data_IF_029964547301
#
_entry.id   IF_029964547301
#
_cell.length_a   1.000
_cell.length_b   1.000
_cell.length_c   1.000
_cell.angle_alpha   90.00
_cell.angle_beta   90.00
_cell.angle_gamma   90.00
#
_symmetry.space_group_name_H-M   'P 1'
#
loop_
_entity.id
_entity.type
_entity.pdbx_description
1 polymer ?
#
# COMPACT_ATOMS: atom_id res chain seq x y z
N UNK A 1 14.42 -19.40 7.46
CA UNK A 1 14.88 -18.58 5.62
C UNK A 1 15.02 -17.37 5.89
N UNK A 2 14.52 -16.27 6.96
CA UNK A 2 15.19 -14.97 7.04
C UNK A 2 16.31 -14.81 7.30
N UNK A 3 16.53 -15.56 8.75
CA UNK A 3 17.92 -15.82 9.52
C UNK A 3 18.55 -16.28 8.82
N UNK A 4 18.79 -17.21 8.11
CA UNK A 4 19.58 -18.17 7.42
C UNK A 4 20.08 -17.11 5.79
N UNK A 5 19.04 -16.56 5.33
CA UNK A 5 19.28 -15.32 3.85
C UNK A 5 20.49 -14.37 4.79
N UNK A 6 20.47 -13.57 5.68
CA UNK A 6 21.03 -12.50 6.41
C UNK A 6 22.57 -13.29 7.33
N UNK A 7 22.61 -14.43 7.00
CA UNK A 7 24.04 -14.68 8.12
C UNK A 7 24.91 -14.83 7.49
N UNK A 8 25.09 -14.47 5.90
CA UNK A 8 26.60 -14.17 4.80
C UNK A 8 26.09 -13.06 3.89
N UNK A 9 26.87 -12.02 3.77
CA UNK A 9 26.79 -11.06 2.61
C UNK A 9 26.53 -11.58 1.60
N UNK A 10 25.21 -11.30 0.68
CA UNK A 10 25.11 -12.31 -0.69
C UNK A 10 23.49 -12.32 -0.48
N UNK A 11 23.01 -13.12 -1.45
CA UNK A 11 21.42 -13.80 -1.75
C UNK A 11 21.56 -15.40 -1.82
N UNK A 12 22.38 -16.01 -0.73
CA UNK A 12 22.46 -17.68 -0.95
C UNK A 12 21.27 -18.59 -1.08
N UNK A 13 19.94 -17.82 -0.65
CA UNK A 13 18.96 -18.68 -0.02
C UNK A 13 17.77 -18.38 -1.47
N UNK A 14 17.64 -16.92 -1.72
CA UNK A 14 16.78 -16.25 -2.80
C UNK A 14 17.45 -16.18 -3.81
N UNK A 15 18.95 -16.66 -4.15
CA UNK A 15 19.51 -16.28 -5.78
C UNK A 15 19.14 -14.50 -6.04
N UNK A 16 18.65 -13.68 -5.04
CA UNK A 16 18.57 -12.30 -5.48
C UNK A 16 16.94 -11.67 -5.79
N UNK A 17 16.66 -13.02 -5.68
CA UNK A 17 14.97 -12.74 -5.48
C UNK A 17 14.36 -11.71 -4.48
N UNK A 18 15.07 -10.81 -4.42
CA UNK A 18 14.34 -9.43 -2.91
C UNK A 18 12.58 -9.08 -2.93
N UNK A 19 12.06 -9.54 -4.05
CA UNK A 19 10.59 -9.81 -3.27
C UNK A 19 10.02 -10.66 -3.01
N UNK A 20 10.56 -12.26 -3.11
CA UNK A 20 10.34 -13.20 -2.48
C UNK A 20 10.77 -13.21 -0.69
N UNK A 21 12.09 -12.79 -0.47
CA UNK A 21 12.53 -12.09 0.45
C UNK A 21 11.30 -11.16 1.57
N UNK A 22 10.96 -10.46 0.72
CA UNK A 22 9.88 -9.37 1.20
C UNK A 22 8.39 -9.82 1.35
N UNK A 23 7.84 -10.84 0.61
CA UNK A 23 6.84 -11.72 0.96
C UNK A 23 7.23 -12.71 2.25
N UNK A 24 7.97 -12.95 2.42
CA UNK A 24 8.23 -13.52 3.46
C UNK A 24 8.90 -12.86 4.76
N UNK A 25 9.10 -11.95 5.10
CA UNK A 25 9.04 -10.94 5.86
C UNK A 25 8.08 -10.27 6.26
N UNK A 26 7.10 -10.09 5.35
CA UNK A 26 5.78 -9.74 5.44
C UNK A 26 4.67 -10.93 6.22
N UNK A 27 4.68 -11.73 5.84
CA UNK A 27 4.01 -12.88 6.13
C UNK A 27 4.60 -13.25 7.44
N UNK A 28 5.66 -13.67 8.00
CA UNK A 28 5.97 -14.12 8.87
C UNK A 28 5.73 -12.52 10.35
N UNK A 29 5.69 -11.32 9.92
CA UNK A 29 5.13 -10.59 10.72
C UNK A 29 3.79 -10.55 10.87
N UNK A 30 2.82 -10.50 10.07
CA UNK A 30 1.67 -10.76 10.11
C UNK A 30 1.22 -12.17 10.51
N UNK A 31 1.61 -13.85 10.46
CA UNK A 31 1.03 -14.69 10.94
C UNK A 31 1.66 -14.79 12.81
N UNK A 32 2.88 -14.29 12.84
CA UNK A 32 3.23 -14.12 14.54
C UNK A 32 2.13 -13.09 15.23
N UNK A 33 2.11 -11.79 14.55
CA UNK A 33 0.83 -11.34 15.32
C UNK A 33 -0.40 -11.52 15.47
N UNK A 34 -0.59 -11.83 14.10
CA UNK A 34 -2.49 -11.80 14.22
C UNK A 34 -2.86 -13.47 13.92
N UNK A 35 -2.33 -14.21 13.71
CA UNK A 35 -2.55 -15.73 13.77
C UNK A 35 -1.82 -16.74 14.83
N UNK A 36 -0.50 -16.25 15.63
CA UNK A 36 -0.04 -16.89 16.23
C UNK A 36 -0.56 -16.24 18.20
N UNK A 37 0.23 -15.26 18.30
CA UNK A 37 -0.07 -14.32 19.75
C UNK A 37 -1.35 -14.22 19.76
N UNK A 38 -2.18 -13.48 18.70
CA UNK A 38 -3.53 -13.38 19.09
C UNK A 38 -4.43 -14.03 19.64
N UNK A 39 -4.87 -15.36 18.71
CA UNK A 39 -5.30 -16.25 18.90
C UNK A 39 -5.27 -17.49 20.45
N UNK A 40 -3.49 -17.14 20.43
CA UNK A 40 -3.41 -18.62 21.63
C UNK A 40 -3.45 -17.85 22.67
N UNK A 41 -3.31 -16.31 22.92
CA UNK A 41 -3.92 -15.68 24.10
C UNK A 41 -5.49 -15.51 24.38
N UNK A 42 -5.82 -14.81 23.14
CA UNK A 42 -7.13 -14.72 23.50
C UNK A 42 -8.21 -15.41 23.07
N UNK A 43 -8.03 -16.51 21.62
CA UNK A 43 -8.52 -17.16 21.06
C UNK A 43 -8.76 -18.80 22.53
N UNK A 44 -7.75 -18.99 22.33
CA UNK A 44 -7.08 -19.90 23.55
C UNK A 44 -7.91 -19.71 25.27
N UNK A 45 -6.51 -19.50 25.83
CA UNK A 45 -6.09 -19.29 27.28
C UNK A 45 -7.26 -18.00 27.41
N UNK A 46 -8.08 -16.69 26.94
CA UNK A 46 -9.01 -16.43 27.69
C UNK A 46 -10.37 -16.68 27.48
N UNK A 47 -10.70 -17.23 26.43
CA UNK A 47 -11.87 -18.56 25.97
C UNK A 47 -12.01 -19.51 27.21
N UNK A 48 -10.81 -20.18 27.79
CA UNK A 48 -10.98 -21.10 28.97
C UNK A 48 -10.72 -20.57 30.70
N UNK A 49 -10.16 -19.49 30.32
CA UNK A 49 -9.43 -19.08 32.04
C UNK A 49 -10.47 -17.96 32.41
N UNK A 50 -11.25 -16.85 31.42
CA UNK A 50 -12.88 -16.71 32.20
C UNK A 50 -13.64 -16.82 32.21
N UNK A 51 -14.19 -17.89 31.71
CA UNK A 51 -15.40 -18.78 32.78
C UNK A 51 -15.17 -19.31 33.39
N UNK A 52 -13.59 -19.93 33.63
CA UNK A 52 -13.19 -20.54 34.60
C UNK A 52 -13.40 -19.97 36.24
N UNK A 53 -12.88 -18.77 36.19
CA UNK A 53 -12.34 -17.56 37.30
C UNK A 53 -13.92 -17.09 37.33
N UNK A 54 -14.55 -16.90 36.50
CA UNK A 54 -16.22 -16.00 36.56
C UNK A 54 -17.15 -16.95 37.30
N UNK A 55 -16.56 -18.01 36.98
CA UNK A 55 -17.21 -19.27 37.94
C UNK A 55 -18.76 -19.52 36.94
N UNK A 56 -18.59 -18.97 35.60
CA UNK A 56 -19.74 -19.23 34.45
C UNK A 56 -19.63 -20.55 34.32
N UNK A 57 -21.08 -21.30 33.93
CA UNK A 57 -20.77 -22.61 33.16
C UNK A 57 -20.20 -22.57 31.71
N UNK A 58 -20.34 -21.50 30.87
CA UNK A 58 -19.70 -21.07 29.99
C UNK A 58 -19.99 -19.43 29.34
N UNK A 59 -19.60 -19.21 27.46
CA UNK A 59 -19.47 -17.61 27.78
C UNK A 59 -21.02 -17.52 27.35
N UNK A 60 -21.14 -16.01 27.05
CA UNK A 60 -22.01 -15.08 27.17
C UNK A 60 -22.77 -15.92 25.79
N UNK A 61 -21.59 -15.92 24.26
CA UNK A 61 -22.39 -16.20 23.31
C UNK A 61 -21.84 -17.11 23.05
N UNK A 62 -21.96 -18.61 23.03
CA UNK A 62 -21.53 -19.81 22.61
C UNK A 62 -21.41 -19.75 20.96
N UNK A 63 -22.15 -19.47 20.26
CA UNK A 63 -22.22 -19.70 18.75
C UNK A 63 -21.67 -18.44 18.27
N UNK A 64 -21.80 -17.27 18.62
CA UNK A 64 -21.00 -16.01 18.18
C UNK A 64 -19.36 -16.39 18.43
N UNK A 65 -18.55 -17.13 19.90
CA UNK A 65 -17.48 -17.53 19.53
C UNK A 65 -17.08 -18.14 19.14
N UNK A 66 -17.73 -19.60 18.63
CA UNK A 66 -17.45 -20.57 17.69
C UNK A 66 -17.26 -20.03 16.18
N UNK A 67 -18.10 -18.87 15.41
CA UNK A 67 -17.98 -18.09 14.55
C UNK A 67 -16.58 -17.14 14.60
N UNK A 68 -16.24 -16.66 15.23
CA UNK A 68 -14.87 -16.22 15.66
C UNK A 68 -13.76 -16.72 15.45
N UNK A 69 -13.87 -17.84 15.84
CA UNK A 69 -12.78 -19.52 15.73
C UNK A 69 -12.88 -19.42 14.15
N UNK A 70 -13.90 -19.85 13.48
CA UNK A 70 -13.83 -20.50 12.55
C UNK A 70 -13.49 -19.23 11.09
N UNK A 71 -13.41 -17.79 11.19
CA UNK A 71 -13.34 -17.07 10.65
C UNK A 71 -11.44 -16.82 10.55
N UNK A 72 -10.78 -17.06 12.04
CA UNK A 72 -9.58 -16.97 11.63
C UNK A 72 -8.45 -17.82 10.71
N UNK A 73 -8.86 -19.48 10.54
CA UNK A 73 -8.47 -20.28 9.86
C UNK A 73 -8.79 -19.78 8.39
N UNK A 74 -10.25 -18.62 7.70
CA UNK A 74 -10.27 -18.41 6.56
C UNK A 74 -9.23 -17.47 6.40
N UNK A 75 -9.00 -16.30 7.26
CA UNK A 75 -8.17 -15.19 7.20
C UNK A 75 -6.70 -15.59 7.11
N UNK A 76 -6.03 -16.87 7.57
CA UNK A 76 -4.84 -17.30 7.47
C UNK A 76 -5.01 -18.19 6.16
N UNK A 77 -5.78 -19.06 5.89
CA UNK A 77 -5.69 -19.56 4.53
C UNK A 77 -5.50 -18.29 3.28
N UNK A 78 -6.20 -16.91 3.32
CA UNK A 78 -5.99 -16.23 2.47
C UNK A 78 -4.33 -15.60 2.61
N UNK A 79 -3.80 -15.28 3.94
CA UNK A 79 -2.53 -14.81 3.84
C UNK A 79 -1.37 -16.19 3.36
N UNK A 80 -1.66 -17.44 3.37
CA UNK A 80 -1.12 -18.68 3.15
C UNK A 80 -1.18 -18.49 1.45
N UNK A 81 -1.84 -17.87 1.00
CA UNK A 81 -1.84 -17.95 -0.76
C UNK A 81 -1.40 -17.16 -1.20
N UNK A 82 -0.28 -16.56 -0.17
CA UNK A 82 0.81 -15.27 -0.97
C UNK A 82 1.79 -16.07 -1.50
N UNK A 83 2.13 -16.91 -0.64
CA UNK A 83 3.10 -17.98 -1.00
C UNK A 83 3.27 -18.32 -2.21
N UNK A 84 1.85 -19.38 -2.38
CA UNK A 84 1.80 -19.86 -3.79
C UNK A 84 0.93 -19.10 -5.18
N UNK A 85 1.03 -17.83 -4.73
CA UNK A 85 0.84 -17.15 -5.90
C UNK A 85 2.26 -16.58 -7.14
N UNK A 86 1.88 -17.23 -8.23
CA UNK A 86 2.86 -17.21 -8.99
C UNK A 86 3.00 -15.95 -9.84
N UNK A 87 4.11 -15.42 -10.48
CA UNK A 87 4.11 -14.21 -11.17
C UNK A 87 2.77 -14.75 -12.63
N UNK A 88 1.89 -14.34 -12.05
CA UNK A 88 1.01 -14.57 -13.55
C UNK A 88 0.94 -13.26 -14.24
N UNK A 89 1.31 -13.57 -15.35
CA UNK A 89 1.89 -12.84 -16.76
C UNK A 89 0.64 -12.45 -17.03
N UNK A 90 -0.26 -11.95 -16.22
CA UNK A 90 -0.74 -10.66 -16.92
C UNK A 90 0.14 -9.51 -17.00
N UNK A 91 0.36 -8.60 -18.16
CA UNK A 91 0.60 -7.98 -18.72
C UNK A 91 -0.62 -6.80 -18.51
N UNK A 92 -0.05 -6.36 -17.34
CA UNK A 92 -0.28 -5.17 -16.85
C UNK A 92 0.30 -4.22 -18.01
N UNK A 93 -0.36 -3.71 -19.19
CA UNK A 93 0.01 -2.70 -19.32
C UNK A 93 0.02 -1.55 -18.99
N UNK A 94 0.66 -1.22 -18.11
CA UNK A 94 0.65 0.12 -17.81
C UNK A 94 0.96 0.85 -18.78
N UNK A 95 0.12 1.31 -19.37
CA UNK A 95 -0.14 2.50 -20.90
C UNK A 95 0.80 3.52 -19.42
N UNK A 96 2.54 3.79 -19.81
CA UNK A 96 3.16 4.67 -19.53
C UNK A 96 2.57 5.64 -20.17
N UNK A 97 1.72 6.48 -19.11
CA UNK A 97 1.35 7.92 -19.31
C UNK A 97 2.95 8.26 -18.60
N UNK A 98 3.21 9.46 -19.95
CA UNK A 98 4.38 9.99 -19.67
C UNK A 98 5.65 9.67 -20.48
N UNK A 99 5.19 9.12 -21.92
CA UNK A 99 6.29 9.36 -23.13
C UNK A 99 5.37 9.98 -23.96
N UNK A 100 5.28 11.16 -24.11
CA UNK A 100 4.97 11.51 -25.66
C UNK A 100 5.57 10.38 -26.11
N UNK A 101 5.43 9.76 -27.51
CA UNK A 101 6.02 8.68 -28.52
C UNK A 101 6.64 10.41 -29.26
N UNK A 102 7.79 10.54 -28.78
CA UNK A 102 9.09 11.07 -29.79
C UNK A 102 8.54 10.69 -31.41
N UNK A 103 7.64 11.33 -31.98
CA UNK A 103 7.67 11.66 -33.29
C UNK A 103 8.51 10.28 -34.00
N UNK A 104 8.07 9.44 -34.15
CA UNK A 104 9.22 8.30 -34.99
C UNK A 104 8.97 8.94 -36.53
N UNK A 105 10.18 9.46 -36.91
CA UNK A 105 11.04 9.77 -37.91
C UNK A 105 10.41 8.75 -39.16
N UNK A 106 9.72 8.09 -39.01
CA UNK A 106 9.61 6.76 -40.02
C UNK A 106 7.65 6.99 -40.03
N UNK A 107 6.97 7.34 -39.47
CA UNK A 107 5.37 8.09 -39.09
C UNK A 107 5.62 9.50 -39.77
N UNK A 108 6.82 9.97 -39.52
CA UNK A 108 6.44 11.41 -39.98
C UNK A 108 6.20 11.48 -41.80
N UNK A 109 6.48 10.20 -42.31
CA UNK A 109 6.60 10.34 -43.65
C UNK A 109 5.14 9.82 -44.29
N UNK A 110 4.80 8.63 -43.72
CA UNK A 110 3.20 8.87 -43.68
C UNK A 110 1.88 10.26 -43.44
N UNK A 111 2.30 10.66 -42.92
CA UNK A 111 1.49 12.08 -42.82
C UNK A 111 2.05 13.13 -44.10
N UNK A 112 2.69 12.95 -44.92
CA UNK A 112 2.92 13.78 -45.87
C UNK A 112 1.79 13.53 -47.37
N UNK A 113 1.22 12.60 -47.43
CA UNK A 113 0.42 12.84 -48.35
C UNK A 113 -0.95 13.78 -47.63
N UNK A 114 -1.16 13.84 -46.93
CA UNK A 114 -2.35 14.90 -46.32
C UNK A 114 -1.95 16.22 -46.25
N UNK A 115 -0.95 16.26 -46.82
CA UNK A 115 -0.30 18.20 -46.11
C UNK A 115 -0.84 19.03 -47.49
N UNK A 116 -1.91 18.70 -48.55
CA UNK A 116 -1.79 19.52 -50.32
C UNK A 116 -3.43 19.65 -49.29
N UNK A 117 -4.39 18.47 -49.40
CA UNK A 117 -6.05 18.37 -48.97
C UNK A 117 -6.20 18.89 -47.51
N UNK A 118 -7.08 20.43 -48.20
CA UNK A 118 -7.37 20.92 -47.01
C UNK A 118 -9.01 20.01 -46.67
N UNK A 119 -9.55 19.64 -47.01
CA UNK A 119 -10.68 19.03 -46.76
C UNK A 119 -10.76 17.68 -46.05
N UNK A 120 -9.72 16.72 -46.39
CA UNK A 120 -9.57 15.32 -45.54
C UNK A 120 -8.47 15.83 -43.94
N UNK A 121 -7.55 17.06 -44.20
CA UNK A 121 -7.09 17.53 -43.03
C UNK A 121 -7.98 17.83 -42.34
N UNK A 122 -9.14 18.40 -42.39
CA UNK A 122 -10.28 19.08 -41.21
C UNK A 122 -11.05 18.22 -41.00
N UNK A 123 -10.89 16.84 -41.83
CA UNK A 123 -12.15 15.61 -41.30
C UNK A 123 -11.65 15.14 -40.12
N UNK A 124 -9.84 15.01 -40.47
CA UNK A 124 -9.41 14.42 -39.70
C UNK A 124 -9.26 14.62 -38.41
N UNK A 125 -9.20 16.08 -38.06
CA UNK A 125 -8.77 16.92 -37.10
C UNK A 125 -10.23 16.99 -35.92
N UNK A 126 -11.60 16.98 -37.39
CA UNK A 126 -12.60 17.03 -36.14
C UNK A 126 -12.76 15.45 -35.70
N UNK A 127 -12.68 14.30 -36.26
CA UNK A 127 -12.27 13.30 -36.07
C UNK A 127 -11.85 12.87 -34.48
N UNK A 128 -10.69 13.41 -34.42
CA UNK A 128 -9.88 13.52 -33.39
C UNK A 128 -10.14 14.06 -31.92
N UNK A 129 -10.86 15.54 -32.50
CA UNK A 129 -11.29 16.42 -31.85
C UNK A 129 -12.79 15.67 -31.13
N UNK A 130 -13.60 14.86 -31.52
CA UNK A 130 -15.08 14.54 -31.45
C UNK A 130 -14.48 12.98 -30.42
N UNK A 131 -13.54 12.31 -30.48
CA UNK A 131 -13.49 11.27 -29.23
C UNK A 131 -13.70 11.68 -28.19
N UNK A 132 -14.39 11.07 -27.03
CA UNK A 132 -14.55 11.04 -25.86
C UNK A 132 -13.97 11.75 -24.39
N UNK A 133 -12.38 11.57 -25.06
CA UNK A 133 -11.17 11.64 -24.01
C UNK A 133 -11.11 12.90 -23.67
N UNK A 134 -11.20 13.89 -24.41
CA UNK A 134 -11.02 15.16 -23.79
C UNK A 134 -11.24 15.57 -22.42
N UNK A 135 -10.01 15.75 -21.62
CA UNK A 135 -9.88 16.18 -20.24
C UNK A 135 -9.97 18.02 -20.93
N UNK A 136 -10.95 18.81 -20.30
CA UNK A 136 -10.96 20.06 -20.66
C UNK A 136 -9.80 20.86 -19.67
N UNK A 137 -8.72 21.32 -20.56
CA UNK A 137 -7.76 22.27 -20.03
C UNK A 137 -8.33 23.65 -19.66
N UNK A 138 -8.89 24.03 -18.76
CA UNK A 138 -9.14 25.38 -17.67
C UNK A 138 -8.07 26.73 -18.38
N UNK A 139 -8.39 27.22 -18.83
CA UNK A 139 -6.95 28.44 -19.45
C UNK A 139 -6.32 28.99 -17.96
N UNK A 140 -4.98 29.04 -17.93
CA UNK A 140 -4.39 29.73 -16.97
C UNK A 140 -4.69 30.74 -16.96
N UNK A 141 -4.82 31.29 -15.87
CA UNK A 141 -5.34 33.33 -15.83
C UNK A 141 -4.07 34.02 -16.09
N UNK A 142 -4.22 34.79 -17.07
CA UNK A 142 -2.82 35.40 -17.46
C UNK A 142 -2.69 36.50 -16.13
N UNK A 143 -1.94 37.03 -15.83
CA UNK A 143 -1.53 37.77 -14.14
C UNK A 143 -1.19 38.79 -15.23
N UNK A 144 -1.68 40.29 -15.47
CA UNK A 144 -1.11 41.39 -15.97
C UNK A 144 0.01 42.25 -15.23
N UNK A 145 0.71 42.14 -15.09
CA UNK A 145 1.64 43.18 -13.77
C UNK A 145 2.31 43.94 -15.17
N UNK A 146 1.55 45.62 -14.96
CA UNK A 146 1.78 46.68 -15.66
C UNK A 146 2.87 47.24 -15.93
N UNK A 147 4.23 46.49 -14.86
CA UNK A 147 5.61 47.28 -15.20
C UNK A 147 6.26 46.36 -15.59
N UNK A 148 5.70 45.26 -16.48
CA UNK A 148 6.50 44.01 -17.82
C UNK A 148 6.00 43.75 -18.63
N UNK A 149 6.71 44.38 -19.73
CA UNK A 149 6.18 43.62 -21.33
C UNK A 149 6.63 42.91 -22.20
N UNK A 150 7.91 42.05 -22.03
CA UNK A 150 8.04 40.81 -22.49
C UNK A 150 8.42 40.16 -21.20
N UNK A 151 7.79 38.46 -21.09
CA UNK A 151 7.66 37.66 -20.19
C UNK A 151 8.67 36.00 -20.65
N UNK A 152 9.47 35.90 -20.71
CA UNK A 152 10.44 35.01 -21.39
C UNK A 152 11.25 34.21 -20.51
N UNK A 153 10.65 33.06 -19.83
CA UNK A 153 11.50 32.00 -19.03
C UNK A 153 12.81 31.39 -19.65
N UNK A 154 13.66 32.00 -19.88
CA UNK A 154 15.08 31.73 -20.14
C UNK A 154 15.86 32.86 -20.66
N UNK A 155 16.83 32.88 -20.46
CA UNK A 155 17.69 34.27 -21.43
C UNK A 155 18.70 33.67 -22.05
N UNK A 156 18.00 34.35 -23.34
CA UNK A 156 19.09 33.65 -25.06
C UNK A 156 20.28 34.16 -25.00
N UNK A 157 21.16 34.86 -23.49
CA UNK A 157 21.80 35.52 -23.49
C UNK A 157 23.25 34.65 -23.54
N UNK A 158 22.76 33.19 -23.17
CA UNK A 158 23.80 32.13 -22.28
C UNK A 158 24.36 31.33 -23.78
N UNK A 159 23.60 31.71 -25.44
CA UNK A 159 23.95 30.93 -25.95
C UNK A 159 25.80 31.59 -26.75
N UNK A 160 26.05 32.15 -26.34
CA UNK A 160 27.08 33.17 -27.03
C UNK A 160 28.47 32.42 -26.87
N UNK A 161 29.95 31.72 -27.36
CA UNK A 161 30.90 31.33 -26.82
C UNK A 161 31.85 32.40 -26.50
N UNK A 162 31.62 34.08 -27.10
CA UNK A 162 32.16 34.61 -26.12
C UNK A 162 32.27 35.33 -25.10
N UNK A 163 30.89 35.31 -24.44
CA UNK A 163 30.54 35.28 -23.16
C UNK A 163 30.86 34.69 -21.78
N UNK A 164 31.03 33.02 -22.52
CA UNK A 164 31.93 32.39 -21.57
C UNK A 164 32.52 32.18 -21.54
N UNK A 165 33.73 33.59 -22.42
CA UNK A 165 35.30 33.18 -21.78
C UNK A 165 35.59 34.32 -20.83
N UNK A 166 34.31 35.41 -20.76
CA UNK A 166 34.56 36.47 -20.07
C UNK A 166 34.23 36.38 -18.18
N UNK A 167 33.38 34.89 -17.93
CA UNK A 167 33.52 34.88 -16.64
C UNK A 167 33.46 33.08 -16.33
N UNK A 168 34.63 33.04 -16.01
CA UNK A 168 34.79 31.53 -15.72
C UNK A 168 34.42 30.70 -15.05
N UNK A 169 33.79 31.19 -13.65
CA UNK A 169 33.07 31.37 -12.99
C UNK A 169 31.71 30.38 -13.50
N UNK A 170 31.04 30.74 -14.27
CA UNK A 170 29.78 30.38 -14.92
C UNK A 170 30.12 29.05 -16.04
N UNK A 171 31.31 29.15 -16.82
CA UNK A 171 31.59 27.85 -17.35
C UNK A 171 31.54 26.46 -16.35
N UNK A 172 32.28 26.90 -14.71
CA UNK A 172 32.52 25.66 -14.10
C UNK A 172 31.16 25.39 -13.57
N UNK A 173 30.33 26.41 -13.13
CA UNK A 173 28.60 26.01 -12.56
C UNK A 173 27.81 25.32 -14.16
N UNK A 174 28.25 26.11 -15.12
CA UNK A 174 28.07 25.14 -16.49
C UNK A 174 28.40 23.71 -16.42
N UNK A 175 29.66 23.47 -16.53
CA UNK A 175 30.55 21.98 -16.59
C UNK A 175 30.16 20.99 -15.11
N UNK A 176 30.05 21.69 -14.44
CA UNK A 176 29.61 21.04 -13.00
C UNK A 176 27.86 20.26 -12.99
N UNK A 177 27.18 20.70 -13.30
CA UNK A 177 25.75 20.73 -13.81
C UNK A 177 25.74 19.21 -15.04
N UNK A 178 26.37 19.22 -15.64
CA UNK A 178 26.71 18.54 -16.75
C UNK A 178 27.54 16.85 -16.32
N UNK A 179 28.43 16.97 -15.39
CA UNK A 179 28.74 16.19 -14.85
C UNK A 179 27.92 15.13 -13.89
N UNK A 180 27.26 15.85 -13.35
CA UNK A 180 26.31 15.22 -12.41
C UNK A 180 25.46 15.06 -12.71
N UNK A 181 24.80 15.02 -14.05
CA UNK A 181 23.21 14.69 -14.94
C UNK A 181 24.26 13.10 -15.32
N UNK A 182 25.33 13.32 -15.90
CA UNK A 182 25.84 12.10 -16.36
C UNK A 182 26.16 11.28 -15.60
N UNK A 183 26.40 11.23 -13.86
CA UNK A 183 26.71 10.17 -12.97
C UNK A 183 25.27 9.63 -12.48
N UNK A 184 24.10 10.04 -12.67
CA UNK A 184 23.11 9.57 -12.27
C UNK A 184 22.81 7.77 -13.04
N UNK A 185 23.38 6.73 -12.10
CA UNK A 185 23.26 5.56 -12.42
C UNK A 185 21.66 5.69 -11.86
N UNK A 186 20.62 5.95 -12.78
CA UNK A 186 19.37 5.45 -12.83
C UNK A 186 19.33 4.17 -12.85
N UNK A 187 19.03 3.54 -11.94
CA UNK A 187 19.01 1.84 -11.88
C UNK A 187 17.28 1.95 -12.19
N UNK A 188 16.78 1.76 -13.42
CA UNK A 188 15.68 1.91 -13.21
C UNK A 188 15.24 -0.05 -12.88
N UNK A 189 14.94 -0.39 -11.52
CA UNK A 189 14.29 -1.54 -11.33
C UNK A 189 13.09 -1.42 -11.82
N UNK A 190 12.74 -1.96 -12.73
CA UNK A 190 10.92 -2.51 -13.13
C UNK A 190 10.94 -3.27 -12.19
N UNK A 191 9.74 -2.77 -11.26
CA UNK A 191 9.23 -4.06 -10.54
C UNK A 191 8.35 -4.78 -10.91
N UNK A 192 9.62 -6.02 -11.64
CA UNK A 192 8.77 -6.96 -12.97
C UNK A 192 7.58 -7.14 -12.10
N UNK A 193 7.43 -7.86 -10.88
CA UNK A 193 6.48 -7.91 -10.38
C UNK A 193 5.42 -7.80 -9.36
N UNK A 194 5.16 -6.49 -9.61
CA UNK A 194 3.99 -5.47 -8.66
C UNK A 194 3.09 -6.24 -8.34
N UNK A 195 2.59 -7.20 -8.84
CA UNK A 195 1.15 -8.10 -8.18
C UNK A 195 1.79 -8.72 -6.70
N UNK A 196 3.32 -9.35 -7.07
CA UNK A 196 3.91 -10.34 -6.22
C UNK A 196 4.57 -9.09 -5.19
N UNK A 197 5.08 -8.21 -5.02
CA UNK A 197 4.91 -7.07 -4.21
C UNK A 197 4.08 -6.69 -3.09
N UNK A 198 4.96 -7.06 -1.55
CA UNK A 198 4.35 -6.63 -0.46
C UNK A 198 4.91 -5.66 0.27
N UNK A 199 4.15 -4.87 1.13
CA UNK A 199 4.45 -3.60 1.55
C UNK A 199 5.48 -3.67 3.00
N UNK A 200 5.22 -5.23 3.76
CA UNK A 200 5.66 -4.59 5.50
C UNK A 200 4.46 -4.79 5.83
N UNK A 201 4.69 -5.28 7.23
CA UNK A 201 3.50 -6.24 7.77
C UNK A 201 2.94 -5.11 8.77
N UNK A 202 3.29 -4.14 8.38
CA UNK A 202 2.73 -2.34 8.74
C UNK A 202 2.19 -1.51 7.45
N UNK A 203 2.11 -2.17 6.49
CA UNK A 203 1.72 -1.63 5.08
C UNK A 203 1.62 0.07 5.44
N UNK A 204 3.23 0.60 5.22
CA UNK A 204 3.46 2.23 5.09
C UNK A 204 3.04 2.81 4.04
N UNK A 205 2.28 3.60 3.89
CA UNK A 205 1.89 4.56 2.88
C UNK A 205 2.97 5.27 2.25
N UNK A 206 3.19 5.38 1.54
CA UNK A 206 2.75 5.72 0.20
C UNK A 206 2.94 4.43 -0.68
N UNK A 207 3.74 3.50 0.25
CA UNK A 207 4.57 2.34 -0.71
C UNK A 207 2.91 1.07 -0.78
N UNK A 208 2.44 0.98 0.27
CA UNK A 208 1.05 -0.02 0.34
C UNK A 208 0.05 0.62 -0.05
N UNK A 209 -0.63 2.30 -0.66
CA UNK A 209 -1.35 2.38 -0.93
C UNK A 209 -1.34 2.55 -2.66
N UNK A 210 -0.17 2.79 -3.29
CA UNK A 210 -0.04 3.28 -4.38
C UNK A 210 0.29 1.89 -5.32
N UNK A 211 -0.75 1.94 -6.10
CA UNK A 211 -1.34 0.99 -7.25
C UNK A 211 0.40 0.89 -8.43
N UNK A 212 0.90 2.00 -8.42
CA UNK A 212 2.35 1.94 -8.63
C UNK A 212 3.53 1.15 -8.17
N UNK A 213 3.51 0.60 -7.12
CA UNK A 213 4.63 0.11 -6.16
C UNK A 213 3.76 -1.53 -5.92
N UNK A 214 3.13 -1.35 -5.29
CA UNK A 214 1.96 -2.78 -5.15
C UNK A 214 0.85 -3.11 -6.19
N UNK A 215 1.41 -3.61 -6.71
CA UNK A 215 -0.18 -4.35 -7.35
C UNK A 215 -1.24 -4.49 -7.08
N UNK A 216 -2.46 -4.99 -7.63
CA UNK A 216 -3.71 -5.86 -7.20
C UNK A 216 -3.42 -7.41 -7.09
N UNK A 217 -3.44 -7.66 -6.15
CA UNK A 217 -3.18 -8.70 -5.80
C UNK A 217 -2.65 -9.19 -4.32
N UNK A 218 -1.72 -10.07 -4.30
CA UNK A 218 -0.36 -9.97 -3.08
C UNK A 218 -0.90 -8.79 -1.98
N UNK A 219 -1.19 -7.75 -2.31
CA UNK A 219 -0.99 -6.76 -1.34
C UNK A 219 -2.45 -6.84 -0.59
N UNK A 220 -3.72 -7.09 -1.49
CA UNK A 220 -4.85 -6.99 -1.34
C UNK A 220 -5.80 -8.21 -0.85
N UNK A 221 -4.83 -9.25 -1.15
CA UNK A 221 -5.12 -10.62 0.34
C UNK A 221 -4.70 -10.14 1.12
N UNK A 222 -3.45 -9.81 1.80
CA UNK A 222 -3.02 -9.28 2.56
C UNK A 222 -4.24 -8.51 3.62
N UNK A 223 -4.77 -7.27 2.79
CA UNK A 223 -5.48 -6.64 3.41
C UNK A 223 -6.59 -6.95 3.93
N UNK A 224 -7.33 -7.79 2.69
CA UNK A 224 -8.63 -8.73 3.51
C UNK A 224 -7.75 -9.86 4.12
N UNK A 225 -6.81 -10.45 4.48
CA UNK A 225 -6.57 -11.59 5.73
C UNK A 225 -6.29 -10.35 7.07
N UNK A 226 -6.19 -9.28 6.78
CA UNK A 226 -5.76 -8.71 8.35
C UNK A 226 -7.62 -8.76 8.81
N UNK A 227 -8.75 -8.26 7.93
CA UNK A 227 -9.76 -7.81 7.71
C UNK A 227 -10.30 -8.64 8.79
N UNK A 228 -10.25 -10.64 8.29
CA UNK A 228 -11.15 -11.15 8.89
C UNK A 228 -10.09 -11.64 10.18
N UNK A 229 -8.86 -11.36 10.73
CA UNK A 229 -8.42 -11.30 11.60
C UNK A 229 -9.30 -10.50 12.80
N UNK A 230 -9.29 -9.23 12.14
CA UNK A 230 -9.92 -7.96 12.80
C UNK A 230 -11.30 -8.01 13.03
N UNK A 231 -12.15 -8.78 12.66
CA UNK A 231 -13.46 -9.39 12.88
C UNK A 231 -13.58 -10.46 13.70
N UNK A 232 -12.44 -11.66 13.93
CA UNK A 232 -12.22 -12.55 14.75
C UNK A 232 -12.20 -12.41 16.32
N UNK A 233 -11.17 -11.01 15.89
CA UNK A 233 -10.88 -10.14 17.15
C UNK A 233 -11.87 -9.59 18.26
N UNK A 234 -12.76 -9.04 17.58
CA UNK A 234 -13.61 -7.95 17.56
C UNK A 234 -14.90 -9.01 18.05
N UNK A 235 -15.30 -10.20 17.75
CA UNK A 235 -16.05 -11.06 18.24
C UNK A 235 -15.63 -12.25 19.50
N UNK A 236 -14.10 -11.93 19.21
CA UNK A 236 -13.90 -12.84 20.99
C UNK A 236 -13.63 -11.73 22.06
N UNK A 237 -13.10 -10.59 21.85
CA UNK A 237 -13.07 -9.64 23.14
C UNK A 237 -14.66 -9.09 23.27
N UNK A 238 -15.25 -8.90 22.43
CA UNK A 238 -16.41 -8.12 23.19
C UNK A 238 -17.59 -9.81 23.64
N UNK A 239 -17.45 -10.55 23.27
CA UNK A 239 -18.01 -11.43 23.89
C UNK A 239 -17.55 -11.77 25.73
N UNK A 240 -16.27 -11.88 25.38
CA UNK A 240 -15.52 -12.34 26.46
C UNK A 240 -15.80 -11.02 27.42
N UNK A 241 -15.69 -9.68 27.47
CA UNK A 241 -16.22 -8.56 28.08
C UNK A 241 -17.03 -8.70 28.73
N UNK A 242 -18.67 -9.40 27.76
CA UNK A 242 -19.69 -9.65 28.19
C UNK A 242 -20.25 -10.44 29.41
N UNK A 243 -19.13 -11.70 28.81
CA UNK A 243 -19.44 -12.82 30.24
C UNK A 243 -18.94 -12.35 31.43
N UNK A 244 -18.02 -11.65 31.91
CA UNK A 244 -17.68 -10.95 33.03
C UNK A 244 -18.53 -10.02 32.97
N UNK A 245 -19.31 -9.43 32.68
CA UNK A 245 -20.59 -8.22 32.82
C UNK A 245 -21.71 -9.41 33.31
N UNK A 246 -22.20 -10.00 32.87
CA UNK A 246 -23.51 -10.78 32.90
C UNK A 246 -23.37 -12.42 33.59
N UNK A 247 -22.45 -12.55 33.08
CA UNK A 247 -22.48 -14.34 33.83
C UNK A 247 -21.32 -14.66 35.34
N UNK A 248 -20.98 -13.36 36.09
CA UNK A 248 -20.11 -13.69 36.86
C UNK A 248 -21.14 -13.86 38.67
N UNK A 249 -20.29 -14.85 39.08
CA UNK A 249 -21.12 -15.56 40.38
C UNK A 249 -21.26 -13.93 41.16
N UNK A 250 -22.47 -13.83 42.16
CA UNK A 250 -22.57 -13.20 42.89
C UNK A 250 -21.91 -12.63 43.91
N UNK A 251 -21.07 -11.56 43.80
CA UNK A 251 -19.98 -11.49 45.30
C UNK A 251 -19.13 -10.96 43.86
N UNK A 252 -18.56 -11.43 43.45
CA UNK A 252 -17.35 -10.99 42.35
C UNK A 252 -17.42 -9.49 41.60
N UNK A 253 -18.74 -9.06 41.33
CA UNK A 253 -19.40 -8.24 40.89
C UNK A 253 -19.07 -6.86 41.75
N UNK A 254 -19.29 -6.96 43.05
CA UNK A 254 -18.89 -6.48 44.39
C UNK A 254 -17.50 -5.87 44.74
N UNK A 255 -16.83 -6.63 43.87
CA UNK A 255 -15.39 -7.18 44.28
C UNK A 255 -15.29 -7.44 45.92
N UNK A 256 -15.67 -8.11 46.42
CA UNK A 256 -16.00 -8.98 47.38
C UNK A 256 -14.60 -10.13 47.35
N UNK A 257 -14.62 -10.64 46.41
CA UNK A 257 -13.93 -12.07 45.81
C UNK A 257 -12.46 -11.35 45.58
N UNK A 258 -11.21 -11.52 45.46
CA UNK A 258 -10.58 -11.02 44.25
C UNK A 258 -10.19 -12.40 43.25
N UNK A 259 -10.09 -11.54 41.99
CA UNK A 259 -9.82 -12.65 40.97
C UNK A 259 -8.33 -12.44 40.13
N UNK A 260 -7.97 -13.91 40.16
CA UNK A 260 -6.60 -14.10 39.95
C UNK A 260 -6.13 -13.13 39.10
N UNK A 261 -4.56 -13.11 39.05
CA UNK A 261 -3.65 -11.54 38.50
C UNK A 261 -3.66 -11.81 37.34
N UNK A 262 -3.95 -13.15 36.64
CA UNK A 262 -3.96 -13.53 35.59
C UNK A 262 -5.41 -12.93 34.10
N UNK A 263 -6.37 -13.14 34.84
CA UNK A 263 -7.09 -12.83 34.56
C UNK A 263 -7.90 -11.47 34.44
N UNK A 264 -7.40 -10.47 35.41
CA UNK A 264 -7.08 -9.19 35.48
C UNK A 264 -6.28 -8.51 34.21
N UNK A 265 -5.23 -9.52 33.84
CA UNK A 265 -4.31 -8.86 33.01
C UNK A 265 -5.06 -9.19 31.50
N UNK A 266 -5.92 -10.53 31.45
CA UNK A 266 -6.11 -10.62 30.35
C UNK A 266 -7.38 -9.66 30.07
N UNK A 267 -8.46 -9.26 31.26
CA UNK A 267 -9.40 -8.37 31.23
C UNK A 267 -9.01 -6.51 31.11
N UNK A 268 -8.14 -6.28 31.00
CA UNK A 268 -7.18 -5.09 30.92
C UNK A 268 -6.70 -5.01 29.83
N UNK A 269 -6.55 -6.38 29.03
CA UNK A 269 -5.96 -5.95 27.54
C UNK A 269 -6.41 -6.54 26.89
N UNK A 270 -8.27 -7.03 26.52
CA UNK A 270 -9.55 -7.11 26.09
C UNK A 270 -9.75 -5.44 26.06
N UNK A 271 -9.77 -4.97 27.14
CA UNK A 271 -10.37 -3.68 26.75
C UNK A 271 -9.52 -2.65 26.25
N UNK A 272 -8.27 -3.00 26.29
CA UNK A 272 -7.07 -1.81 25.01
C UNK A 272 -7.85 -2.62 23.91
N UNK A 273 -7.94 -4.07 23.22
CA UNK A 273 -7.98 -4.49 22.06
C UNK A 273 -9.20 -3.45 21.69
N UNK A 274 -10.62 -3.30 22.75
CA UNK A 274 -11.89 -2.95 21.94
C UNK A 274 -11.35 -1.73 21.43
N UNK A 275 -10.19 -0.71 22.29
CA UNK A 275 -10.07 0.60 21.72
C UNK A 275 -9.24 0.81 20.33
N UNK A 276 -8.27 -0.22 20.19
CA UNK A 276 -7.24 -0.38 19.03
C UNK A 276 -8.22 -0.85 18.02
N UNK A 277 -8.70 -2.01 17.71
CA UNK A 277 -9.25 -3.14 16.52
C UNK A 277 -9.86 -1.76 15.71
N UNK A 278 -10.86 -1.04 16.13
CA UNK A 278 -11.43 -0.03 14.99
C UNK A 278 -10.58 0.85 14.70
N UNK A 279 -9.24 1.50 15.62
CA UNK A 279 -8.52 1.98 14.38
C UNK A 279 -8.09 0.99 13.57
N UNK A 280 -7.46 0.31 13.91
CA UNK A 280 -6.84 -0.40 13.19
C UNK A 280 -7.69 -0.68 11.59
N UNK A 281 -8.98 -1.24 12.00
CA UNK A 281 -10.14 -1.35 10.85
C UNK A 281 -10.15 -0.66 9.82
N UNK A 282 -10.44 0.42 10.34
CA UNK A 282 -10.61 1.91 9.72
C UNK A 282 -9.24 2.55 9.23
N UNK A 283 -8.16 2.25 9.28
CA UNK A 283 -6.79 2.07 8.62
C UNK A 283 -6.74 1.62 7.47
N UNK A 284 -6.83 -0.02 7.46
CA UNK A 284 -7.06 -1.16 6.73
C UNK A 284 -7.78 -0.76 5.35
N UNK A 285 -9.28 -0.35 5.70
CA UNK A 285 -10.29 0.44 5.14
C UNK A 285 -9.90 1.92 4.17
N UNK A 286 -9.85 2.53 4.67
CA UNK A 286 -8.84 3.89 4.03
C UNK A 286 -7.24 3.23 3.18
N UNK A 287 -7.05 2.67 3.75
CA UNK A 287 -5.62 1.95 2.31
C UNK A 287 -6.21 1.50 1.55
N UNK A 288 -7.56 0.23 1.66
CA UNK A 288 -8.42 -0.55 0.69
C UNK A 288 -8.96 0.88 -0.61
N UNK A 289 -9.17 2.25 0.16
CA UNK A 289 -9.74 3.02 -0.41
C UNK A 289 -8.98 3.70 -1.61
N UNK A 290 -7.70 4.04 -1.35
CA UNK A 290 -6.79 4.82 -1.71
C UNK A 290 -6.51 3.98 -2.72
N UNK A 291 -6.61 2.18 -2.65
CA UNK A 291 -5.87 1.51 -3.76
C UNK A 291 -6.77 1.39 -4.86
N UNK A 292 -8.26 1.28 -4.40
CA UNK A 292 -9.23 0.44 -5.55
C UNK A 292 -9.91 2.16 -5.83
N UNK A 293 -10.36 3.11 -5.30
CA UNK A 293 -11.02 3.80 -5.44
C UNK A 293 -10.30 5.33 -5.67
N UNK A 294 -8.94 5.37 -5.60
CA UNK A 294 -8.48 6.37 -6.13
C UNK A 294 -8.24 7.66 -4.74
N UNK A 295 -8.98 7.48 -3.70
CA UNK A 295 -9.40 8.46 -2.69
C UNK A 295 -7.82 8.98 -2.06
N UNK A 296 -7.86 9.90 -1.19
CA UNK A 296 -6.72 10.53 -0.62
C UNK A 296 -6.52 10.87 0.40
N UNK A 297 -6.67 9.43 1.49
CA UNK A 297 -6.74 9.67 3.15
C UNK A 297 -4.77 10.10 3.56
#
# INVERSE_FOLDING_TARGET
MIRLELAHPGSPFFKGDSLRYLQVVTAHGLIMVFFVVVPILFGGFANFLIPYHVGSKDVAYPRLNSIGFWIQPCGYILLAKIGFLRPQFWRYYDKTSFSFPFLEKMKYNQYKEYKNDYLFYLDFLKKEITDDHSFFWKARKVIKLPQYSVFSFVPLKLMMWKTMINYPESFWYAASRVVQSRRKKVFVTKCSARTLTTAGWTFITPFSSNIKYTGVGSQDILILSVVFAGISTTISFTNLLITRRTLAMPGLRHRRVLMPFVTISIFLTLRMLATITPVLGAAVIMMAFDRHWQTTF
#
